data_IF_351622169090
#
_entry.id   IF_351622169090
#
_cell.length_a   1.000
_cell.length_b   1.000
_cell.length_c   1.000
_cell.angle_alpha   90.00
_cell.angle_beta   90.00
_cell.angle_gamma   90.00
#
_symmetry.space_group_name_H-M   'P 1'
#
loop_
_entity.id
_entity.type
_entity.pdbx_description
1 polymer ?
#
# COMPACT_ATOMS: atom_id res chain seq x y z
N UNK A 1 9.01 16.98 14.01
CA UNK A 1 9.08 15.87 12.84
C UNK A 1 8.90 14.72 13.29
N UNK A 2 7.87 13.69 12.93
CA UNK A 2 7.87 12.32 14.25
C UNK A 2 8.58 11.45 12.90
N UNK A 3 9.68 11.09 13.25
CA UNK A 3 10.02 9.94 12.43
C UNK A 3 9.67 8.36 12.24
N UNK A 4 9.37 7.90 11.32
CA UNK A 4 8.68 6.88 11.46
C UNK A 4 9.65 5.90 11.65
N UNK A 5 9.19 4.55 12.76
CA UNK A 5 9.78 3.91 13.56
C UNK A 5 9.45 2.39 13.10
N UNK A 6 9.59 2.57 11.77
CA UNK A 6 9.60 0.82 10.95
C UNK A 6 10.79 0.76 10.65
N UNK A 7 11.22 -0.78 10.46
CA UNK A 7 12.56 -1.01 10.29
C UNK A 7 12.59 -0.65 8.45
N UNK A 8 13.85 -0.05 8.30
CA UNK A 8 14.89 0.30 7.23
C UNK A 8 14.30 -0.22 6.05
N UNK A 9 14.01 -1.19 5.56
CA UNK A 9 13.84 -1.81 4.32
C UNK A 9 11.92 -1.67 3.76
N UNK A 10 11.80 -1.10 5.39
CA UNK A 10 9.84 -1.14 5.36
C UNK A 10 10.05 0.76 4.54
N UNK A 11 10.76 1.39 5.76
CA UNK A 11 11.18 2.35 4.70
C UNK A 11 11.66 2.72 3.62
N UNK A 12 12.85 2.41 2.97
CA UNK A 12 13.37 2.09 2.08
C UNK A 12 12.36 1.49 0.36
N UNK A 13 11.61 0.62 0.91
CA UNK A 13 10.60 -0.09 0.00
C UNK A 13 9.59 1.15 -0.16
N UNK A 14 8.73 1.59 0.74
CA UNK A 14 7.50 2.59 0.71
C UNK A 14 8.16 3.71 -0.07
N UNK A 15 9.08 4.11 0.23
CA UNK A 15 9.95 5.36 -0.26
C UNK A 15 10.14 5.19 -1.89
N UNK A 16 10.43 4.07 -2.32
CA UNK A 16 10.66 4.07 -3.21
C UNK A 16 9.61 3.62 -3.69
N UNK A 17 8.73 2.84 -3.70
CA UNK A 17 7.28 2.45 -3.97
C UNK A 17 6.30 3.93 -4.68
N UNK A 18 6.30 4.66 -3.47
CA UNK A 18 5.59 5.89 -3.85
C UNK A 18 6.23 6.69 -4.95
N UNK A 19 7.78 7.05 -4.75
CA UNK A 19 8.39 7.97 -5.91
C UNK A 19 7.99 7.27 -7.28
N UNK A 20 7.66 5.66 -7.57
CA UNK A 20 7.19 5.33 -8.70
C UNK A 20 6.04 5.63 -9.14
N UNK A 21 5.03 5.18 -7.82
CA UNK A 21 3.62 6.13 -8.03
C UNK A 21 3.19 7.44 -8.60
N UNK A 22 4.25 8.28 -8.00
CA UNK A 22 4.03 9.37 -7.84
C UNK A 22 4.62 9.52 -9.19
N UNK A 23 5.29 9.00 -10.30
CA UNK A 23 6.36 8.81 -11.37
C UNK A 23 5.33 8.16 -12.56
N UNK A 24 4.13 7.46 -12.13
CA UNK A 24 2.66 7.24 -13.03
C UNK A 24 2.81 5.66 -13.14
N UNK A 25 3.28 5.17 -12.09
CA UNK A 25 3.07 3.53 -12.33
C UNK A 25 2.24 2.84 -11.59
N UNK A 26 1.28 2.18 -11.62
CA UNK A 26 0.14 1.76 -11.44
C UNK A 26 0.39 1.56 -9.65
N UNK A 27 -1.08 1.85 -8.71
CA UNK A 27 -0.71 1.86 -7.56
C UNK A 27 -0.96 0.49 -7.29
N UNK A 28 -1.10 -0.07 -7.49
CA UNK A 28 -2.05 -1.68 -7.58
C UNK A 28 -0.50 -2.64 -7.71
N UNK A 29 0.56 -2.18 -8.29
CA UNK A 29 1.46 -2.93 -8.10
C UNK A 29 2.35 -2.44 -6.72
N UNK A 30 2.50 -1.37 -6.28
CA UNK A 30 3.35 -1.27 -4.78
C UNK A 30 2.01 -2.33 -4.02
N UNK A 31 1.10 -2.35 -4.19
CA UNK A 31 0.45 -3.33 -3.45
C UNK A 31 0.31 -4.73 -3.59
N UNK A 32 0.85 -5.05 -4.69
CA UNK A 32 0.99 -5.97 -4.73
C UNK A 32 2.71 -6.59 -4.18
N UNK A 33 3.22 -5.70 -3.96
CA UNK A 33 4.74 -5.67 -3.88
C UNK A 33 5.09 -5.94 -2.31
N UNK A 34 4.14 -5.23 -1.58
CA UNK A 34 3.58 -5.34 0.05
C UNK A 34 2.83 -6.21 0.42
N UNK A 35 1.97 -6.56 -0.20
CA UNK A 35 1.25 -7.87 0.30
C UNK A 35 1.71 -9.62 0.08
N UNK A 36 2.70 -9.16 -1.14
CA UNK A 36 3.13 -10.63 -1.33
C UNK A 36 4.43 -10.66 -0.24
N UNK A 37 4.99 -10.26 0.62
CA UNK A 37 5.61 -10.38 1.27
C UNK A 37 5.40 -10.75 2.33
N UNK A 38 5.98 -12.89 1.90
CA UNK A 38 5.98 -13.92 2.95
C UNK A 38 6.99 -13.30 4.51
N UNK A 39 7.79 -12.70 4.15
CA UNK A 39 8.70 -12.60 5.27
C UNK A 39 8.37 -11.90 6.33
N UNK A 40 7.52 -10.98 5.96
CA UNK A 40 6.61 -10.06 6.79
C UNK A 40 5.38 -10.16 7.73
N UNK A 41 4.74 -10.95 6.41
CA UNK A 41 3.76 -11.68 6.74
C UNK A 41 2.98 -13.02 7.42
N UNK A 42 4.31 -13.57 7.12
CA UNK A 42 4.45 -15.21 7.54
C UNK A 42 3.31 -15.80 6.57
N UNK A 43 2.61 -15.10 5.13
CA UNK A 43 1.95 -15.54 4.27
C UNK A 43 2.06 -15.06 2.88
N UNK A 44 1.95 -14.96 1.88
CA UNK A 44 1.16 -14.03 0.80
C UNK A 44 -0.29 -13.84 0.55
N UNK A 45 -0.32 -12.67 1.21
CA UNK A 45 -1.44 -12.13 1.39
C UNK A 45 -2.20 -11.59 -0.33
N UNK A 46 -1.96 -12.30 -1.22
CA UNK A 46 -2.31 -11.78 -2.48
C UNK A 46 -2.86 -13.15 -2.78
N UNK A 47 -2.82 -14.27 -2.33
CA UNK A 47 -3.12 -15.40 -2.22
C UNK A 47 -5.15 -15.49 -1.65
N UNK A 48 -5.22 -14.66 -1.01
CA UNK A 48 -6.47 -13.89 -0.85
C UNK A 48 -7.40 -13.18 -1.73
N UNK A 49 -8.32 -13.65 -2.06
CA UNK A 49 -9.18 -13.21 -3.42
C UNK A 49 -10.06 -12.31 -3.10
N UNK A 50 -9.06 -11.03 -4.17
CA UNK A 50 -9.86 -9.69 -3.91
C UNK A 50 -9.56 -8.99 -2.95
N UNK A 51 -8.28 -9.43 -2.22
CA UNK A 51 -7.38 -8.28 -1.10
C UNK A 51 -6.72 -7.18 -1.75
N UNK A 52 -6.30 -7.35 -2.67
CA UNK A 52 -5.18 -6.58 -3.87
C UNK A 52 -6.24 -5.76 -3.90
N UNK A 53 -7.05 -6.02 -4.98
CA UNK A 53 -8.04 -5.35 -5.39
C UNK A 53 -8.56 -4.31 -4.14
N UNK A 54 -9.04 -4.85 -3.22
CA UNK A 54 -9.74 -4.24 -2.45
C UNK A 54 -8.75 -2.64 -1.49
N UNK A 55 -7.63 -3.34 -1.13
CA UNK A 55 -6.92 -2.68 -0.92
C UNK A 55 -6.30 -1.40 -1.75
N UNK A 56 -6.54 -1.70 -2.86
CA UNK A 56 -6.01 -0.73 -3.76
C UNK A 56 -6.98 0.43 -4.18
N UNK A 57 -8.34 -0.36 -4.13
CA UNK A 57 -9.78 0.62 -3.98
C UNK A 57 -9.87 1.36 -2.95
N UNK A 58 -9.54 1.47 -1.72
CA UNK A 58 -9.17 1.94 -1.02
C UNK A 58 -8.16 3.18 -0.45
N UNK A 59 -7.12 2.58 -1.29
CA UNK A 59 -6.17 3.60 -0.98
C UNK A 59 -6.13 4.72 -2.07
N UNK A 60 -6.58 4.25 -3.55
CA UNK A 60 -7.15 5.52 -4.06
C UNK A 60 -7.98 6.39 -3.95
N UNK A 61 -9.06 6.00 -3.45
CA UNK A 61 -9.95 6.85 -2.57
C UNK A 61 -9.49 7.77 -1.38
N UNK A 62 -8.58 7.39 -0.47
CA UNK A 62 -7.44 8.07 0.13
C UNK A 62 -7.02 8.94 -0.52
N UNK A 63 -6.14 8.91 -1.30
CA UNK A 63 -5.75 9.21 -2.30
C UNK A 63 -6.03 10.54 -2.80
N UNK A 64 -7.56 10.16 -3.64
CA UNK A 64 -8.22 11.54 -4.15
C UNK A 64 -9.26 11.94 -3.63
N UNK A 65 -9.87 11.71 -2.14
CA UNK A 65 -10.95 12.24 -1.03
C UNK A 65 -10.27 12.27 0.29
N UNK A 66 -8.87 11.71 0.50
CA UNK A 66 -8.74 12.20 1.64
C UNK A 66 -9.36 11.07 2.56
N UNK A 67 -8.70 10.99 3.89
CA UNK A 67 -8.83 9.45 4.83
C UNK A 67 -9.92 9.45 5.24
N UNK A 68 -10.87 10.86 5.43
CA UNK A 68 -11.43 10.95 6.18
C UNK A 68 -13.32 10.92 4.83
N UNK A 69 -13.39 11.17 4.06
CA UNK A 69 -13.96 10.45 3.22
C UNK A 69 -13.88 9.17 2.48
N UNK A 70 -12.79 8.46 2.96
CA UNK A 70 -12.62 7.29 2.81
C UNK A 70 -13.53 6.27 3.48
N UNK A 71 -13.11 6.66 4.70
CA UNK A 71 -13.97 6.29 6.06
C UNK A 71 -15.48 6.18 6.05
N UNK A 72 -16.07 7.27 5.50
CA UNK A 72 -17.38 7.39 5.62
C UNK A 72 -18.12 6.63 4.16
N UNK A 73 -17.50 5.80 3.38
CA UNK A 73 -17.76 5.04 2.11
C UNK A 73 -17.03 3.73 2.39
N UNK A 74 -16.93 3.16 4.05
CA UNK A 74 -17.06 1.67 4.04
C UNK A 74 -17.99 1.28 4.33
#
# INVERSE_FOLDING_TARGET
MYPLQDDDVWLTRFSQGWKQVANGSPLHGLVLEVLQDNAHWGEDLTAIPGLSDQVTRYLEMILRSGMREALARL
#
